data_IF_427518754718
#
_entry.id   IF_427518754718
#
_cell.length_a   1.000
_cell.length_b   1.000
_cell.length_c   1.000
_cell.angle_alpha   90.00
_cell.angle_beta   90.00
_cell.angle_gamma   90.00
#
_symmetry.space_group_name_H-M   'P 1'
#
loop_
_entity.id
_entity.type
_entity.pdbx_description
1 polymer ?
#
# COMPACT_ATOMS: atom_id res chain seq x y z
N UNK A 1 27.29 -25.89 -5.60
CA UNK A 1 27.08 -25.07 -5.31
C UNK A 1 26.21 -24.16 -4.71
N UNK A 2 26.12 -24.10 -3.71
CA UNK A 2 24.50 -23.84 -2.91
C UNK A 2 24.47 -22.20 -3.09
N UNK A 3 23.10 -22.25 -3.88
CA UNK A 3 22.67 -20.98 -4.10
C UNK A 3 22.24 -20.24 -2.74
N UNK A 4 22.98 -19.04 -2.17
CA UNK A 4 22.72 -18.20 -1.35
C UNK A 4 21.37 -17.59 -2.03
N UNK A 5 20.29 -17.89 -1.06
CA UNK A 5 19.29 -17.47 -1.33
C UNK A 5 19.23 -16.73 -0.03
N UNK A 6 19.83 -15.30 -0.43
CA UNK A 6 19.83 -14.70 0.38
C UNK A 6 18.08 -14.06 1.00
N UNK A 7 18.44 -14.62 2.33
CA UNK A 7 16.68 -14.26 2.98
C UNK A 7 16.54 -12.62 3.01
N UNK A 8 16.64 -12.04 2.50
CA UNK A 8 16.25 -10.13 2.23
C UNK A 8 14.88 -9.82 3.18
N UNK A 9 14.34 -11.29 3.18
CA UNK A 9 13.10 -11.48 4.50
C UNK A 9 13.05 -10.64 5.26
N UNK A 10 14.59 -11.15 6.64
CA UNK A 10 14.77 -10.44 7.43
C UNK A 10 15.77 -8.74 7.53
N UNK A 11 15.88 -8.35 7.45
CA UNK A 11 16.93 -6.94 7.50
C UNK A 11 15.68 -6.36 7.86
N UNK A 12 16.08 -5.87 9.41
CA UNK A 12 15.47 -4.73 9.94
C UNK A 12 15.47 -3.49 9.33
N UNK A 13 14.33 -2.85 9.24
CA UNK A 13 14.17 -1.33 8.63
C UNK A 13 14.87 -0.68 9.44
N UNK A 14 15.91 0.15 9.13
CA UNK A 14 16.71 0.70 9.27
C UNK A 14 15.63 1.93 9.69
N UNK A 15 15.85 2.88 10.56
CA UNK A 15 15.16 4.25 10.97
C UNK A 15 15.62 5.16 9.39
N UNK A 16 15.94 5.10 8.43
CA UNK A 16 16.44 5.80 7.10
C UNK A 16 15.49 4.71 6.28
N UNK A 17 14.94 3.69 6.42
CA UNK A 17 13.65 3.35 5.63
C UNK A 17 12.47 3.44 6.01
N UNK A 18 12.52 3.39 7.34
CA UNK A 18 11.36 4.49 7.36
C UNK A 18 11.28 5.33 7.36
N UNK A 19 12.23 6.28 7.79
CA UNK A 19 11.48 7.94 7.21
C UNK A 19 11.33 7.68 5.12
N UNK A 20 11.88 6.58 4.76
CA UNK A 20 11.51 6.49 3.25
C UNK A 20 10.00 6.13 3.17
N UNK A 21 9.89 5.32 3.59
CA UNK A 21 8.24 4.65 3.45
C UNK A 21 7.13 5.71 4.06
N UNK A 22 7.83 6.48 4.90
CA UNK A 22 6.96 7.48 5.66
C UNK A 22 6.54 8.70 4.70
N UNK A 23 8.11 8.80 3.98
CA UNK A 23 7.59 10.06 3.11
C UNK A 23 7.17 9.67 1.68
N UNK A 24 6.82 8.58 1.47
CA UNK A 24 6.31 8.24 0.31
C UNK A 24 4.63 8.04 0.92
N UNK A 25 4.36 7.31 2.42
CA UNK A 25 2.85 7.57 2.41
C UNK A 25 2.62 8.72 2.85
N UNK A 26 3.04 10.02 2.99
CA UNK A 26 2.52 11.14 3.50
C UNK A 26 2.32 11.91 2.01
N UNK A 27 3.56 11.51 0.94
CA UNK A 27 3.18 11.82 -0.21
C UNK A 27 1.76 11.21 -0.94
N UNK A 28 1.32 10.41 -0.91
CA UNK A 28 0.17 9.82 -1.21
C UNK A 28 -1.10 10.34 -0.40
N UNK A 29 -0.94 10.13 1.00
CA UNK A 29 -1.81 10.39 1.99
C UNK A 29 -2.48 11.88 1.69
N UNK A 30 -0.97 12.54 0.86
CA UNK A 30 -1.55 14.15 0.77
C UNK A 30 -2.00 14.38 -0.79
N UNK A 31 -1.66 13.38 -1.82
CA UNK A 31 -1.67 13.75 -3.29
C UNK A 31 -3.57 13.13 -3.37
N UNK A 32 -4.19 12.05 -2.59
CA UNK A 32 -4.99 11.20 -2.17
C UNK A 32 -6.22 11.94 -1.43
N UNK A 33 -5.73 12.71 -0.67
CA UNK A 33 -6.96 13.45 0.64
C UNK A 33 -6.90 12.41 1.47
N UNK A 34 -6.41 10.89 1.75
CA UNK A 34 -6.68 10.45 2.84
C UNK A 34 -6.46 10.48 4.29
N UNK A 35 -7.15 10.65 5.02
CA UNK A 35 -7.39 10.67 6.45
C UNK A 35 -6.04 9.97 6.87
N UNK A 36 -5.18 10.40 8.03
CA UNK A 36 -4.55 9.40 8.51
C UNK A 36 -4.76 8.38 9.28
N UNK A 37 -5.85 8.89 10.14
CA UNK A 37 -6.70 7.66 10.77
C UNK A 37 -8.01 7.20 10.14
N UNK A 38 -7.55 7.17 8.91
CA UNK A 38 -8.80 6.28 7.95
C UNK A 38 -8.31 4.57 7.98
N UNK A 39 -8.85 3.69 8.29
CA UNK A 39 -8.41 2.24 7.74
C UNK A 39 -7.82 2.17 6.49
N UNK A 40 -8.18 2.93 4.92
CA UNK A 40 -7.15 3.14 4.11
C UNK A 40 -5.93 3.41 4.43
N UNK A 41 -5.51 4.43 4.93
CA UNK A 41 -4.30 5.11 5.79
C UNK A 41 -3.64 4.14 6.55
N UNK A 42 -3.89 2.96 7.50
CA UNK A 42 -3.75 2.11 7.62
C UNK A 42 -3.10 0.78 7.12
N UNK A 43 -4.19 0.83 6.07
CA UNK A 43 -3.91 -0.31 4.88
C UNK A 43 -2.48 0.19 4.35
N UNK A 44 -2.72 1.34 3.46
CA UNK A 44 -1.51 1.71 2.79
C UNK A 44 0.19 1.84 3.29
N UNK A 45 -0.33 2.26 4.99
CA UNK A 45 1.11 1.75 5.83
C UNK A 45 1.39 0.54 5.51
N UNK A 46 0.81 -0.42 6.05
CA UNK A 46 1.14 -2.14 6.05
C UNK A 46 1.53 -2.11 4.15
N UNK A 47 1.01 -1.93 3.42
CA UNK A 47 1.23 -2.19 1.87
C UNK A 47 3.04 -1.64 1.77
N UNK A 48 2.95 -0.17 2.14
CA UNK A 48 4.22 0.08 1.56
C UNK A 48 5.36 -0.68 2.29
N UNK A 49 5.20 -1.12 3.94
CA UNK A 49 6.42 -1.83 4.72
C UNK A 49 6.20 -3.05 4.13
N UNK A 50 5.31 -4.02 3.32
CA UNK A 50 5.35 -5.00 2.85
C UNK A 50 5.86 -4.91 2.07
N UNK A 51 5.99 -4.23 1.13
CA UNK A 51 6.90 -3.98 -0.42
C UNK A 51 8.02 -3.57 -0.33
N UNK A 52 8.79 -2.91 1.16
CA UNK A 52 9.90 -2.28 1.74
C UNK A 52 10.58 -4.01 1.82
N UNK A 53 9.54 -4.42 2.63
CA UNK A 53 10.13 -5.97 3.09
C UNK A 53 10.75 -6.93 1.85
N UNK A 54 9.73 -6.76 1.06
CA UNK A 54 10.05 -7.67 -0.30
C UNK A 54 11.41 -7.32 -1.32
N UNK A 55 11.77 -6.21 -0.80
CA UNK A 55 13.11 -5.32 -1.21
C UNK A 55 13.15 -4.38 -2.16
N UNK A 56 11.51 -3.80 -2.59
CA UNK A 56 11.37 -2.42 -3.20
C UNK A 56 11.51 -1.21 -2.36
N UNK A 57 12.95 -0.79 -2.28
CA UNK A 57 13.22 0.28 -1.78
C UNK A 57 13.71 1.42 -2.75
N UNK A 58 12.76 1.10 -4.27
CA UNK A 58 12.50 2.34 -5.15
C UNK A 58 11.19 2.94 -4.90
N UNK A 59 11.34 4.57 -4.28
CA UNK A 59 9.95 5.12 -3.90
C UNK A 59 8.82 5.56 -4.95
N UNK A 60 9.54 5.47 -6.58
CA UNK A 60 8.89 5.27 -7.89
C UNK A 60 7.67 3.99 -7.84
N UNK A 61 8.73 3.09 -7.19
CA UNK A 61 8.22 1.34 -7.58
C UNK A 61 6.93 1.25 -6.70
N UNK A 62 7.39 1.79 -5.56
CA UNK A 62 6.74 1.62 -4.08
C UNK A 62 5.74 2.63 -4.45
N UNK A 63 5.32 3.75 -5.02
CA UNK A 63 4.03 4.49 -5.55
C UNK A 63 3.54 3.99 -6.39
N UNK A 64 3.67 3.00 -7.62
CA UNK A 64 2.88 2.57 -8.52
C UNK A 64 2.40 1.09 -7.90
N UNK A 65 3.28 0.33 -7.10
CA UNK A 65 2.32 -0.96 -6.63
C UNK A 65 1.28 -0.15 -5.23
N UNK A 66 1.50 1.09 -4.75
CA UNK A 66 0.70 0.87 -3.75
C UNK A 66 -0.67 1.66 -4.69
N UNK A 67 -0.27 2.28 -5.69
CA UNK A 67 -1.52 3.14 -6.42
C UNK A 67 -2.20 1.66 -7.37
N UNK A 68 -1.31 0.71 -7.55
CA UNK A 68 -1.99 -0.46 -8.24
C UNK A 68 -2.73 -1.25 -6.85
N UNK A 69 -2.12 -1.16 -5.52
CA UNK A 69 -2.97 -2.11 -5.00
C UNK A 69 -4.29 -1.82 -4.35
N UNK A 70 -3.83 -0.21 -4.19
CA UNK A 70 -4.96 0.70 -3.77
C UNK A 70 -6.61 0.79 -4.72
N UNK A 71 -6.29 0.49 -6.53
CA UNK A 71 -6.98 0.65 -7.21
C UNK A 71 -7.67 -1.07 -7.28
N UNK A 72 -7.01 -1.57 -6.93
CA UNK A 72 -7.64 -3.16 -6.48
C UNK A 72 -8.63 -3.21 -5.07
N UNK A 73 -8.51 -2.28 -4.37
CA UNK A 73 -9.33 -2.19 -3.65
C UNK A 73 -10.42 -1.06 -3.01
N UNK A 74 -10.44 -0.05 -4.25
CA UNK A 74 -11.30 0.65 -4.08
C UNK A 74 -12.61 0.30 -5.14
N UNK A 75 -11.86 -0.86 -6.17
CA UNK A 75 -13.29 -2.06 -7.21
C UNK A 75 -13.70 -2.59 -5.57
N UNK A 76 -13.65 -2.60 -4.13
CA UNK A 76 -14.08 -3.05 -3.00
C UNK A 76 -15.05 -2.28 -2.56
N UNK A 77 -15.48 -0.78 -3.32
CA UNK A 77 -16.82 -0.95 -2.68
C UNK A 77 -17.78 -1.18 -2.26
N UNK A 78 -18.93 -1.36 -1.58
CA UNK A 78 -19.52 -1.83 -1.37
C UNK A 78 -20.49 -1.64 -2.37
N UNK A 79 -20.88 -3.11 -2.98
CA UNK A 79 -22.02 -3.15 -4.19
C UNK A 79 -23.42 -2.56 -3.82
N UNK A 80 -23.44 -0.67 -4.04
CA UNK A 80 -25.00 -0.17 -3.73
C UNK A 80 -25.33 -0.86 -5.14
N UNK A 81 -26.14 -2.09 -4.74
CA UNK A 81 -26.70 -2.22 -5.60
C UNK A 81 -28.65 -1.21 -5.97
N UNK A 82 -28.51 -0.57 -6.24
CA UNK A 82 -29.92 0.15 -6.13
C UNK A 82 -31.23 -1.51 -6.15
N UNK A 83 -31.76 -1.59 -5.38
CA UNK A 83 -32.69 -2.09 -5.38
C UNK A 83 -33.71 -1.40 -6.35
N UNK A 84 -33.67 -1.56 -7.97
CA UNK A 84 -34.91 -1.45 -8.50
C UNK A 84 -36.29 -2.27 -8.16
N UNK A 85 -36.80 -2.15 -7.29
CA UNK A 85 -38.27 -2.62 -6.91
C UNK A 85 -38.86 -2.94 -8.22
N UNK A 86 -39.27 -4.28 -8.78
CA UNK A 86 -40.23 -4.10 -9.44
C UNK A 86 -41.61 -3.96 -9.16
N UNK A 87 -41.83 -2.80 -9.80
CA UNK A 87 -43.10 -1.91 -10.06
C UNK A 87 -43.72 -2.26 -11.41
N UNK A 88 -44.84 -2.96 -11.39
CA UNK A 88 -45.82 -3.38 -12.38
C UNK A 88 -45.93 -4.67 -12.96
#
# INVERSE_FOLDING_TARGET
MVQTITNRSQVPLDSRDLATCQRVFDTLSTDYAIARDSAEAERMASIIIELYRQGVRDPNHLQSMVEAARGLFEADGPVNRPAATPTG
#
